data_IF_098525476626
#
_entry.id   IF_098525476626
#
_cell.length_a   1.000
_cell.length_b   1.000
_cell.length_c   1.000
_cell.angle_alpha   90.00
_cell.angle_beta   90.00
_cell.angle_gamma   90.00
#
_symmetry.space_group_name_H-M   'P 1'
#
loop_
_entity.id
_entity.type
_entity.pdbx_description
1 polymer ?
#
# COMPACT_ATOMS: atom_id res chain seq x y z
N UNK A 1 8.91 -15.22 9.23
CA UNK A 1 8.26 -14.35 9.50
C UNK A 1 8.62 -13.00 9.26
N UNK A 2 8.03 -12.06 8.15
CA UNK A 2 8.61 -10.42 8.53
C UNK A 2 7.46 -9.91 8.70
N UNK A 3 7.45 -8.36 8.80
CA UNK A 3 7.50 -7.46 8.93
C UNK A 3 7.67 -5.87 8.52
N UNK A 4 6.94 -5.34 7.93
CA UNK A 4 7.09 -3.83 7.24
C UNK A 4 6.36 -2.85 8.70
N UNK A 5 7.48 -1.55 8.65
CA UNK A 5 6.92 -0.83 9.29
C UNK A 5 5.93 0.99 8.47
N UNK A 6 5.67 1.14 9.18
CA UNK A 6 4.98 2.64 8.43
C UNK A 6 4.96 3.35 9.80
N UNK A 7 5.77 4.60 9.74
CA UNK A 7 6.13 5.25 10.57
C UNK A 7 5.42 6.70 10.81
N UNK A 8 4.62 7.18 11.67
CA UNK A 8 3.95 8.78 11.76
C UNK A 8 4.71 8.68 12.89
N UNK A 9 5.48 10.60 12.32
CA UNK A 9 6.18 11.29 13.47
C UNK A 9 5.44 11.59 13.88
N UNK A 10 5.60 12.32 15.07
CA UNK A 10 4.71 13.37 16.43
C UNK A 10 5.91 14.20 16.20
N UNK A 11 5.47 15.40 17.05
CA UNK A 11 6.58 16.63 17.55
C UNK A 11 6.61 15.88 18.87
N UNK A 12 5.51 15.93 19.87
CA UNK A 12 5.77 15.36 21.00
C UNK A 12 4.83 13.74 21.47
N UNK A 13 4.98 13.19 22.67
CA UNK A 13 4.21 12.27 23.12
C UNK A 13 2.33 12.91 23.17
N UNK A 14 1.19 12.18 22.81
CA UNK A 14 -0.02 12.39 22.78
C UNK A 14 -0.35 11.81 24.18
N UNK A 15 -0.96 12.49 25.30
CA UNK A 15 -1.78 12.28 26.21
C UNK A 15 -2.29 10.97 26.00
N UNK A 16 -3.09 10.41 24.81
CA UNK A 16 -4.08 9.60 24.72
C UNK A 16 -3.25 8.99 23.03
N UNK A 17 -2.43 8.55 23.40
CA UNK A 17 -1.24 7.62 21.77
C UNK A 17 -2.38 6.60 21.32
N UNK A 18 -2.86 5.60 21.82
CA UNK A 18 -3.56 5.08 21.27
C UNK A 18 -4.84 5.38 21.03
N UNK A 19 -5.91 5.94 21.23
CA UNK A 19 -6.72 7.32 21.03
C UNK A 19 -6.40 7.29 19.40
N UNK A 20 -5.50 8.16 19.59
CA UNK A 20 -4.62 8.84 18.24
C UNK A 20 -4.48 7.80 17.00
N UNK A 21 -3.70 6.64 17.69
CA UNK A 21 -3.84 5.67 16.53
C UNK A 21 -4.68 5.08 15.96
N UNK A 22 -5.47 4.68 16.76
CA UNK A 22 -7.31 4.02 16.21
C UNK A 22 -7.74 5.12 14.96
N UNK A 23 -7.95 6.24 15.94
CA UNK A 23 -8.25 7.21 14.83
C UNK A 23 -7.64 7.64 13.59
N UNK A 24 -6.05 7.50 13.63
CA UNK A 24 -5.54 7.49 12.83
C UNK A 24 -5.94 6.24 11.40
N UNK A 25 -5.84 5.01 12.11
CA UNK A 25 -5.91 3.86 11.29
C UNK A 25 -6.87 3.81 10.80
N UNK A 26 -8.55 4.17 11.52
CA UNK A 26 -9.36 4.38 10.79
C UNK A 26 -9.41 5.34 9.60
N UNK A 27 -9.53 6.14 9.96
CA UNK A 27 -9.00 7.39 8.46
C UNK A 27 -8.41 6.40 7.71
N UNK A 28 -7.12 5.93 7.62
CA UNK A 28 -6.68 5.41 6.79
C UNK A 28 -7.40 4.07 5.87
N UNK A 29 -7.81 3.46 6.94
CA UNK A 29 -8.56 2.01 6.36
C UNK A 29 -9.95 2.35 5.33
N UNK A 30 -10.86 3.54 6.39
CA UNK A 30 -11.48 3.90 5.38
C UNK A 30 -11.59 4.17 3.89
N UNK A 31 -10.32 5.42 3.73
CA UNK A 31 -9.55 5.74 2.60
C UNK A 31 -9.05 4.98 1.61
N UNK A 32 -8.45 3.74 2.29
CA UNK A 32 -8.13 2.46 1.22
C UNK A 32 -9.73 2.10 0.53
N UNK A 33 -10.25 1.56 1.67
CA UNK A 33 -11.77 0.89 0.92
C UNK A 33 -12.27 1.83 -0.04
N UNK A 34 -12.30 3.32 0.01
CA UNK A 34 -12.76 4.06 -0.91
C UNK A 34 -11.98 3.64 -2.59
N UNK A 35 -10.97 3.55 -1.90
CA UNK A 35 -9.21 3.37 -3.38
C UNK A 35 -9.77 2.19 -4.17
N UNK A 36 -9.33 1.14 -3.34
CA UNK A 36 -9.89 -0.31 -4.16
C UNK A 36 -11.44 -0.20 -4.56
N UNK A 37 -10.70 -0.50 -6.28
CA UNK A 37 -12.49 -0.49 -6.82
C UNK A 37 -12.02 -1.71 -8.03
N UNK A 38 -11.75 -2.84 -7.06
CA UNK A 38 -11.54 -3.98 -8.15
C UNK A 38 -11.59 -5.49 -6.83
N UNK A 39 -12.16 -5.92 -7.69
CA UNK A 39 -12.51 -7.45 -6.73
C UNK A 39 -11.15 -8.15 -5.93
N UNK A 40 -10.21 -7.77 -6.48
CA UNK A 40 -9.29 -8.26 -6.00
C UNK A 40 -8.21 -7.54 -4.75
N UNK A 41 -8.70 -6.09 -5.36
CA UNK A 41 -7.68 -4.91 -4.13
C UNK A 41 -8.61 -5.53 -2.98
N UNK A 42 -10.40 -5.12 -3.29
CA UNK A 42 -11.21 -5.44 -1.99
C UNK A 42 -11.14 -6.43 -1.32
N UNK A 43 -10.64 -7.67 -2.18
CA UNK A 43 -10.71 -8.57 -1.08
C UNK A 43 -9.16 -9.18 -0.32
N UNK A 44 -7.79 -8.41 -1.05
CA UNK A 44 -6.87 -7.95 -0.30
C UNK A 44 -6.92 -7.52 0.73
N UNK A 45 -7.57 -6.29 0.54
CA UNK A 45 -7.86 -5.17 1.86
C UNK A 45 -8.79 -6.08 3.06
N UNK A 46 -9.96 -6.72 2.77
CA UNK A 46 -10.69 -7.55 3.40
C UNK A 46 -10.13 -8.44 4.57
N UNK A 47 -9.73 -9.38 3.75
CA UNK A 47 -8.80 -10.10 4.01
C UNK A 47 -7.61 -9.56 5.77
N UNK A 48 -7.07 -8.35 4.56
CA UNK A 48 -5.69 -7.78 5.60
C UNK A 48 -6.36 -7.08 7.05
N UNK A 49 -7.89 -6.18 6.77
CA UNK A 49 -8.23 -5.80 7.55
C UNK A 49 -8.65 -6.55 8.67
N UNK A 50 -9.24 -8.12 8.36
CA UNK A 50 -10.14 -9.06 8.83
C UNK A 50 -9.12 -9.46 10.06
N UNK A 51 -7.85 -9.41 9.72
CA UNK A 51 -6.85 -10.33 10.59
C UNK A 51 -5.79 -9.36 11.25
N UNK A 52 -5.05 -8.66 10.02
CA UNK A 52 -3.71 -7.87 10.46
C UNK A 52 -3.84 -6.79 11.67
N UNK A 53 -4.96 -6.01 11.22
CA UNK A 53 -4.92 -4.60 11.83
C UNK A 53 -5.83 -4.88 12.99
N UNK A 54 -7.02 -6.49 13.33
CA UNK A 54 -7.10 -6.41 14.48
C UNK A 54 -6.01 -7.18 15.70
N UNK A 55 -5.02 -7.67 14.68
CA UNK A 55 -3.84 -8.78 16.39
C UNK A 55 -3.21 -7.62 16.38
N UNK A 56 -3.20 -6.54 15.31
CA UNK A 56 -2.07 -5.62 15.59
C UNK A 56 -2.25 -4.38 17.01
N UNK A 57 -3.50 -4.18 17.00
CA UNK A 57 -3.97 -3.22 18.49
C UNK A 57 -4.16 -4.62 19.53
N UNK A 58 -4.67 -6.18 19.38
CA UNK A 58 -4.67 -6.54 20.09
C UNK A 58 -3.26 -6.98 20.88
N UNK A 59 -2.15 -7.13 20.22
CA UNK A 59 -0.66 -7.90 20.69
C UNK A 59 0.49 -6.84 20.95
N UNK A 60 -0.11 -4.95 20.20
CA UNK A 60 -0.03 -4.63 21.36
C UNK A 60 1.46 -4.32 20.07
N UNK A 61 1.68 -4.84 18.97
CA UNK A 61 2.31 -4.37 17.95
C UNK A 61 2.32 -3.32 17.45
N UNK A 62 1.40 -2.75 17.20
CA UNK A 62 1.19 -1.07 16.71
C UNK A 62 1.19 -0.08 18.08
N UNK A 63 1.83 0.80 18.22
CA UNK A 63 2.07 1.26 18.96
C UNK A 63 1.88 3.03 18.88
N UNK A 64 1.94 3.78 19.82
CA UNK A 64 1.63 4.92 19.78
C UNK A 64 3.10 4.88 21.12
N UNK A 65 4.16 5.31 20.60
CA UNK A 65 5.31 5.38 20.59
C UNK A 65 6.14 6.46 21.24
N UNK A 66 6.04 7.15 22.02
CA UNK A 66 6.19 8.87 22.23
C UNK A 66 6.08 9.56 21.22
N UNK A 67 7.34 10.17 20.46
CA UNK A 67 7.44 10.97 19.26
C UNK A 67 6.70 10.00 18.28
N UNK A 68 6.56 9.07 18.12
CA UNK A 68 5.46 8.78 16.81
C UNK A 68 4.61 7.18 17.08
N UNK A 69 3.78 7.37 15.65
CA UNK A 69 2.85 6.00 15.69
C UNK A 69 3.27 5.03 14.51
N UNK A 70 3.14 3.73 15.04
CA UNK A 70 3.65 2.50 14.51
C UNK A 70 2.79 2.14 14.13
N UNK A 71 2.34 1.72 12.83
CA UNK A 71 1.93 0.57 12.53
C UNK A 71 2.68 -1.15 11.32
N UNK A 72 2.06 -2.06 12.08
CA UNK A 72 3.43 -2.94 11.29
C UNK A 72 2.41 -3.88 10.68
N UNK A 73 2.64 -4.60 9.50
CA UNK A 73 2.50 -4.96 8.54
C UNK A 73 2.95 -6.71 8.48
N UNK A 74 2.87 -7.39 8.77
CA UNK A 74 3.14 -8.75 8.67
C UNK A 74 2.89 -10.06 8.34
N UNK A 75 3.35 -10.74 7.78
CA UNK A 75 2.99 -12.26 7.21
C UNK A 75 2.33 -12.73 8.35
N UNK A 76 1.06 -12.47 8.33
CA UNK A 76 0.54 -13.12 9.91
C UNK A 76 -0.44 -14.50 8.96
N UNK A 77 -0.63 -15.55 10.10
CA UNK A 77 -1.61 -16.93 9.56
C UNK A 77 -2.49 -16.77 8.39
N UNK A 78 -1.85 -16.87 7.69
CA UNK A 78 -2.82 -16.86 6.44
C UNK A 78 -2.76 -15.38 5.18
N UNK A 79 -2.27 -14.47 5.61
CA UNK A 79 -1.49 -13.46 4.70
C UNK A 79 -0.06 -14.10 3.95
N UNK A 80 -0.04 -13.82 3.13
CA UNK A 80 1.34 -13.85 2.29
C UNK A 80 1.65 -12.55 2.13
N UNK A 81 2.96 -12.60 1.53
CA UNK A 81 3.91 -11.27 1.22
C UNK A 81 2.90 -10.72 0.45
N UNK A 82 2.02 -10.81 -0.58
CA UNK A 82 1.40 -9.63 -1.45
C UNK A 82 0.74 -9.21 -0.58
N UNK A 83 -0.48 -9.69 0.21
CA UNK A 83 -1.07 -8.51 1.14
C UNK A 83 -0.16 -7.80 2.09
N UNK A 84 0.88 -8.15 2.30
CA UNK A 84 2.01 -7.41 4.02
C UNK A 84 2.69 -6.09 3.19
N UNK A 85 2.74 -6.42 1.15
CA UNK A 85 3.60 -5.17 0.59
C UNK A 85 2.00 -4.48 0.23
N UNK A 86 1.16 -4.94 -0.15
CA UNK A 86 -0.02 -4.16 -0.95
C UNK A 86 -0.48 -3.37 0.47
N UNK A 87 -0.82 -3.85 1.46
CA UNK A 87 -1.43 -2.73 2.38
C UNK A 87 -0.52 -2.19 2.59
N UNK A 88 0.52 -1.92 3.12
CA UNK A 88 1.80 -1.20 3.60
C UNK A 88 1.71 -0.06 2.47
N UNK A 89 2.32 -0.37 1.01
CA UNK A 89 2.20 0.71 0.11
C UNK A 89 0.50 1.96 0.17
N UNK A 90 -0.62 0.48 0.00
CA UNK A 90 -1.50 1.60 0.47
C UNK A 90 -1.96 2.53 1.57
N UNK A 91 -1.21 2.01 2.50
CA UNK A 91 -1.40 2.97 3.89
C UNK A 91 -0.43 3.88 3.49
N UNK A 92 0.61 3.89 2.69
CA UNK A 92 1.71 5.17 2.75
C UNK A 92 0.85 6.07 1.94
N UNK A 93 0.23 5.70 0.57
CA UNK A 93 -0.31 6.72 -0.26
C UNK A 93 -1.25 7.31 0.64
N UNK A 94 -2.48 6.72 1.69
CA UNK A 94 -3.23 7.43 2.32
C UNK A 94 -2.80 8.35 3.32
N UNK A 95 -1.47 7.81 4.36
CA UNK A 95 -1.34 8.66 5.21
C UNK A 95 -0.93 10.59 4.04
N UNK A 96 -0.37 9.89 3.27
CA UNK A 96 0.54 11.06 2.14
C UNK A 96 -0.91 12.15 1.66
N UNK A 97 -2.40 11.31 1.27
CA UNK A 97 -3.64 12.07 0.97
C UNK A 97 -4.45 12.59 1.72
N UNK A 98 -4.52 11.85 2.94
CA UNK A 98 -5.11 12.41 3.91
C UNK A 98 -4.01 13.00 4.91
N UNK A 99 -2.89 13.97 4.75
CA UNK A 99 -2.23 14.56 5.95
C UNK A 99 -3.47 15.77 6.34
N UNK A 100 -3.69 16.56 5.75
CA UNK A 100 -4.01 17.38 6.27
C UNK A 100 -5.60 16.64 7.53
N UNK A 101 -6.21 16.32 7.46
CA UNK A 101 -7.00 14.94 8.19
C UNK A 101 -6.32 14.76 9.30
N UNK A 102 -5.28 13.95 9.32
CA UNK A 102 -4.58 13.43 10.05
C UNK A 102 -3.95 13.99 11.07
N UNK A 103 -3.53 15.58 10.64
CA UNK A 103 -2.63 16.43 11.13
C UNK A 103 -3.73 17.20 12.33
N UNK A 104 -5.13 17.23 11.42
CA UNK A 104 -5.92 17.78 12.52
C UNK A 104 -6.70 17.01 13.31
N UNK A 105 -6.16 15.57 13.34
CA UNK A 105 -6.40 14.20 14.29
C UNK A 105 -5.46 14.85 15.01
N UNK A 106 -4.32 15.01 15.48
CA UNK A 106 -2.97 14.72 15.62
C UNK A 106 -3.15 16.30 16.57
N UNK A 107 -3.44 17.38 16.57
CA UNK A 107 -3.66 18.27 16.91
C UNK A 107 -4.71 18.14 18.18
N UNK A 108 -6.07 17.84 18.13
CA UNK A 108 -6.87 16.92 18.52
C UNK A 108 -6.54 16.56 19.87
N UNK A 109 -5.24 15.88 19.97
CA UNK A 109 -4.72 15.16 21.11
C UNK A 109 -3.30 15.53 20.96
N UNK A 110 -3.42 16.99 21.12
CA UNK A 110 -2.58 18.01 21.32
C UNK A 110 -0.86 17.41 21.38
N UNK A 111 -0.57 16.80 19.90
CA UNK A 111 0.55 16.54 19.61
C UNK A 111 0.46 17.44 17.71
N UNK A 112 1.53 16.67 17.18
CA UNK A 112 1.72 17.62 16.11
C UNK A 112 2.03 16.10 14.84
N UNK A 113 1.70 15.95 13.66
CA UNK A 113 2.24 14.84 12.57
C UNK A 113 3.58 15.85 12.22
N UNK A 114 5.03 14.93 12.48
CA UNK A 114 6.16 15.38 11.91
C UNK A 114 6.16 15.33 10.27
N UNK A 115 5.95 15.99 9.66
CA UNK A 115 6.01 16.73 8.25
C UNK A 115 5.48 17.52 8.01
N UNK A 116 6.03 18.20 7.24
CA UNK A 116 5.77 19.84 6.99
C UNK A 116 4.97 20.08 5.43
N UNK A 117 5.17 21.00 4.78
CA UNK A 117 4.13 21.05 3.97
C UNK A 117 5.14 20.27 2.42
N UNK A 118 6.09 19.17 3.05
CA UNK A 118 6.55 18.54 1.92
C UNK A 118 5.56 17.42 1.36
N UNK A 119 4.55 17.09 2.19
CA UNK A 119 3.98 15.85 1.97
C UNK A 119 3.08 15.43 0.58
N UNK A 120 2.75 16.74 -0.02
CA UNK A 120 2.35 16.78 -1.89
C UNK A 120 2.93 16.24 -2.61
N UNK A 121 4.47 17.38 -2.20
CA UNK A 121 5.47 16.87 -3.22
C UNK A 121 5.63 15.38 -2.83
N UNK A 122 5.76 14.60 -1.72
CA UNK A 122 6.18 13.11 -1.64
C UNK A 122 5.01 12.57 -2.00
N UNK A 123 3.87 12.79 -2.02
CA UNK A 123 2.78 12.07 -2.66
C UNK A 123 2.87 12.03 -3.94
N UNK A 124 2.80 13.09 -4.58
CA UNK A 124 3.60 13.20 -6.20
C UNK A 124 4.58 12.72 -6.61
N UNK A 125 5.39 12.12 -5.61
CA UNK A 125 7.13 11.85 -6.26
C UNK A 125 6.55 10.28 -6.03
N UNK A 126 5.88 10.24 -5.34
CA UNK A 126 4.96 8.43 -5.36
C UNK A 126 3.84 7.85 -6.21
N UNK A 127 3.45 8.96 -6.49
CA UNK A 127 2.22 9.04 -7.73
C UNK A 127 2.69 8.87 -9.34
N UNK A 128 4.19 9.76 -9.36
CA UNK A 128 4.24 9.96 -10.85
C UNK A 128 5.97 9.60 -10.76
N UNK A 129 7.21 9.34 -10.09
CA UNK A 129 8.10 8.47 -10.03
C UNK A 129 7.81 6.76 -9.90
N UNK A 130 9.84 6.41 -9.99
CA UNK A 130 9.53 5.48 -9.57
C UNK A 130 9.70 5.09 -8.39
N UNK A 131 8.53 3.86 -8.10
CA UNK A 131 8.24 3.35 -7.02
C UNK A 131 8.96 2.38 -6.51
N UNK A 132 10.01 2.43 -5.66
CA UNK A 132 10.44 0.78 -5.15
C UNK A 132 9.99 0.06 -4.67
N UNK A 133 8.76 0.19 -4.84
CA UNK A 133 7.79 -1.30 -4.52
C UNK A 133 6.63 -1.22 -5.79
N UNK A 134 7.50 -2.05 -6.54
CA UNK A 134 6.34 -2.97 -6.71
C UNK A 134 5.27 -2.90 -7.27
N UNK A 135 4.69 -2.93 -8.36
CA UNK A 135 3.41 -3.34 -9.55
C UNK A 135 2.61 -3.79 -8.47
N UNK A 136 1.39 -3.35 -9.03
CA UNK A 136 0.10 -4.59 -8.74
C UNK A 136 -0.58 -4.20 -9.93
N UNK A 137 -0.56 -5.09 -10.89
CA UNK A 137 -1.13 -5.38 -12.00
C UNK A 137 -2.70 -6.96 -11.55
N UNK A 138 -3.47 -6.01 -12.14
CA UNK A 138 -4.76 -6.34 -12.79
C UNK A 138 -4.80 -7.74 -13.30
N UNK A 139 -4.42 -8.92 -13.20
CA UNK A 139 -4.70 -9.45 -14.78
C UNK A 139 -5.72 -10.47 -14.58
N UNK A 140 -6.69 -10.25 -15.75
CA UNK A 140 -7.77 -10.84 -15.88
C UNK A 140 -7.65 -12.20 -16.72
N UNK A 141 -7.85 -13.62 -16.20
CA UNK A 141 -7.77 -14.97 -16.91
C UNK A 141 -9.26 -15.17 -17.13
N UNK A 142 -9.27 -15.75 -18.03
CA UNK A 142 -11.24 -16.00 -17.90
C UNK A 142 -12.15 -16.21 -16.83
N UNK A 143 -11.53 -17.08 -15.86
CA UNK A 143 -11.53 -17.42 -14.43
C UNK A 143 -11.44 -16.37 -13.42
N UNK A 144 -11.06 -15.48 -13.47
CA UNK A 144 -10.31 -14.93 -12.61
C UNK A 144 -9.98 -13.32 -12.63
N UNK A 145 -9.97 -12.88 -11.59
CA UNK A 145 -9.71 -11.32 -11.39
C UNK A 145 -7.93 -11.86 -10.64
N UNK A 146 -6.87 -11.35 -10.51
CA UNK A 146 -5.46 -11.20 -9.96
C UNK A 146 -5.05 -10.44 -9.70
N UNK A 147 -4.40 -10.28 -8.32
CA UNK A 147 -2.91 -8.82 -8.41
C UNK A 147 -1.50 -9.46 -8.27
N UNK A 148 -1.45 -9.46 -9.40
CA UNK A 148 0.45 -9.76 -9.22
C UNK A 148 1.13 -8.82 -8.93
N UNK A 149 2.19 -9.33 -8.23
CA UNK A 149 3.58 -8.55 -7.61
C UNK A 149 5.10 -8.43 -8.06
N UNK A 150 5.90 -7.85 -8.37
CA UNK A 150 6.87 -8.10 -8.85
C UNK A 150 8.16 -7.22 -7.80
N UNK A 151 8.29 -8.15 -7.20
CA UNK A 151 9.86 -7.63 -6.19
C UNK A 151 11.36 -7.15 -7.18
N UNK A 152 11.22 -6.81 -8.55
CA UNK A 152 12.18 -6.43 -9.37
C UNK A 152 12.85 -5.88 -8.71
N UNK A 153 14.54 -6.09 -8.73
CA UNK A 153 15.35 -4.93 -8.36
C UNK A 153 15.24 -3.89 -10.15
N UNK A 154 16.09 -2.70 -9.89
CA UNK A 154 15.50 -1.50 -11.16
C UNK A 154 16.71 -2.56 -11.85
N UNK A 155 17.26 -3.17 -11.82
CA UNK A 155 18.64 -3.33 -13.43
C UNK A 155 17.94 -4.25 -14.03
N UNK A 156 17.91 -3.89 -14.83
CA UNK A 156 17.78 -4.62 -16.07
C UNK A 156 18.75 -5.72 -16.48
N UNK A 157 18.03 -6.83 -16.54
CA UNK A 157 18.82 -8.96 -16.97
C UNK A 157 18.37 -9.01 -15.64
N UNK A 158 17.98 -8.90 -14.59
CA UNK A 158 17.80 -9.94 -13.22
C UNK A 158 16.46 -10.25 -13.40
N UNK A 159 16.66 -11.97 -13.11
CA UNK A 159 15.17 -12.53 -13.23
C UNK A 159 14.25 -11.64 -12.35
N UNK A 160 13.50 -11.23 -12.67
CA UNK A 160 12.02 -10.29 -12.02
C UNK A 160 10.98 -11.37 -11.89
N UNK A 161 10.75 -12.05 -10.18
CA UNK A 161 10.19 -12.39 -10.02
C UNK A 161 8.82 -12.26 -9.97
N UNK A 162 8.32 -12.63 -10.36
CA UNK A 162 6.59 -12.04 -10.57
C UNK A 162 6.26 -13.08 -9.87
N UNK A 163 4.85 -12.74 -8.79
CA UNK A 163 4.66 -13.64 -7.48
C UNK A 163 2.95 -13.14 -8.22
N UNK A 164 2.46 -13.81 -8.28
CA UNK A 164 0.91 -13.85 -8.25
C UNK A 164 -0.19 -14.38 -7.29
N UNK A 165 -1.18 -13.69 -6.80
CA UNK A 165 -2.10 -13.64 -5.87
C UNK A 165 -3.18 -14.68 -6.22
N UNK A 166 -3.57 -15.67 -6.16
CA UNK A 166 -4.94 -16.17 -6.73
C UNK A 166 -5.24 -16.69 -5.14
N UNK A 167 -6.67 -16.99 -4.89
CA UNK A 167 -6.74 -17.21 -3.81
C UNK A 167 -6.81 -19.31 -3.71
N UNK A 168 -7.19 -19.50 -4.86
CA UNK A 168 -6.91 -21.40 -5.12
C UNK A 168 -5.97 -21.38 -5.54
N UNK A 169 -4.57 -21.22 -5.84
CA UNK A 169 -3.70 -21.57 -5.97
C UNK A 169 -2.49 -20.98 -5.54
N UNK A 170 -1.01 -22.08 -4.94
CA UNK A 170 0.00 -21.71 -4.61
C UNK A 170 0.40 -20.81 -5.60
N UNK A 171 1.44 -19.36 -4.96
CA UNK A 171 2.16 -18.53 -5.87
C UNK A 171 2.81 -19.41 -6.75
N UNK A 172 2.58 -19.18 -7.81
CA UNK A 172 2.82 -19.77 -9.13
C UNK A 172 3.77 -18.57 -9.75
N UNK A 173 5.31 -19.04 -9.35
CA UNK A 173 6.04 -18.26 -10.58
C UNK A 173 5.54 -18.11 -11.92
N UNK A 174 5.42 -17.09 -12.27
CA UNK A 174 4.83 -16.86 -13.70
C UNK A 174 5.92 -17.37 -14.54
N UNK A 175 6.06 -18.65 -15.80
CA UNK A 175 7.11 -18.50 -16.68
C UNK A 175 6.57 -17.73 -17.59
N UNK A 176 7.08 -16.35 -17.47
CA UNK A 176 7.26 -15.54 -18.58
C UNK A 176 6.51 -16.09 -19.85
N UNK A 177 5.18 -16.44 -19.94
CA UNK A 177 4.39 -16.42 -21.26
C UNK A 177 4.54 -15.33 -22.29
N UNK A 178 5.03 -15.60 -23.28
CA UNK A 178 5.74 -14.26 -24.27
C UNK A 178 4.90 -13.01 -23.97
N UNK A 179 3.47 -12.98 -24.03
CA UNK A 179 2.60 -11.98 -24.39
C UNK A 179 2.58 -10.88 -23.73
N UNK A 180 2.94 -10.96 -21.51
CA UNK A 180 2.91 -10.19 -20.71
C UNK A 180 4.21 -9.62 -20.38
N UNK A 181 5.24 -10.20 -20.89
CA UNK A 181 6.66 -9.73 -20.98
C UNK A 181 7.20 -8.27 -21.18
N UNK A 182 6.45 -7.53 -22.46
CA UNK A 182 6.54 -6.64 -22.66
C UNK A 182 6.38 -5.52 -22.07
N UNK A 183 5.27 -5.99 -21.67
CA UNK A 183 4.30 -5.24 -20.43
C UNK A 183 4.99 -4.59 -18.99
N UNK A 184 5.15 -6.46 -18.55
CA UNK A 184 5.98 -6.23 -17.19
C UNK A 184 7.50 -5.22 -17.19
N UNK A 185 7.93 -5.76 -18.67
CA UNK A 185 9.55 -4.95 -18.50
C UNK A 185 9.09 -3.97 -18.57
N UNK A 186 8.47 -2.70 -19.15
CA UNK A 186 7.95 -1.58 -19.14
C UNK A 186 7.73 -1.07 -17.84
N UNK A 187 6.56 -1.63 -17.03
CA UNK A 187 6.11 -1.40 -15.85
C UNK A 187 7.66 -0.93 -14.93
N UNK A 188 8.66 -1.89 -15.07
CA UNK A 188 9.62 -1.93 -14.34
C UNK A 188 10.52 -1.23 -14.42
N UNK A 189 10.63 -0.67 -16.07
CA UNK A 189 11.87 0.26 -16.39
C UNK A 189 11.00 1.73 -16.23
N UNK A 190 9.76 1.74 -16.12
CA UNK A 190 8.91 2.92 -15.91
C UNK A 190 9.23 3.55 -14.17
N UNK A 191 9.32 2.31 -13.68
CA UNK A 191 8.92 2.21 -12.00
C UNK A 191 7.36 2.66 -12.05
N UNK A 192 6.78 2.93 -12.20
CA UNK A 192 5.52 3.52 -11.82
C UNK A 192 4.56 2.44 -11.49
N UNK A 193 3.94 2.62 -10.19
CA UNK A 193 3.14 1.88 -9.94
C UNK A 193 1.64 1.61 -10.71
N UNK A 194 1.10 0.58 -10.85
CA UNK A 194 -0.49 0.73 -11.95
C UNK A 194 -1.58 0.28 -10.87
N UNK A 195 -1.67 -0.07 -9.83
CA UNK A 195 -2.25 -0.29 -8.58
C UNK A 195 -3.27 -0.06 -8.87
N UNK A 196 -4.52 -0.01 -8.85
CA UNK A 196 -6.26 0.60 -8.95
C UNK A 196 -5.91 1.71 -7.80
N UNK A 197 -5.75 1.86 -6.50
CA UNK A 197 -5.58 2.62 -5.56
C UNK A 197 -4.46 3.92 -6.03
N UNK A 198 -3.49 3.79 -6.85
CA UNK A 198 -2.69 4.70 -7.47
C UNK A 198 -3.23 5.25 -8.75
N UNK A 199 -4.12 4.59 -9.20
CA UNK A 199 -4.80 4.75 -10.83
C UNK A 199 -5.86 6.18 -10.25
N UNK A 200 -6.41 5.61 -9.24
CA UNK A 200 -7.99 6.43 -8.64
C UNK A 200 -7.16 7.53 -7.81
N UNK A 201 -5.97 7.70 -6.88
CA UNK A 201 -4.99 9.02 -6.59
C UNK A 201 -5.01 9.87 -7.87
N UNK A 202 -4.05 9.35 -8.63
CA UNK A 202 -3.53 9.83 -9.83
C UNK A 202 -5.08 10.87 -10.49
N UNK A 203 -6.07 9.76 -10.72
CA UNK A 203 -7.41 10.48 -11.55
C UNK A 203 -7.68 11.88 -10.45
N UNK A 204 -8.38 11.28 -8.63
CA UNK A 204 -8.47 12.51 -8.29
C UNK A 204 -7.77 13.74 -7.52
N UNK A 205 -6.37 13.53 -8.55
CA UNK A 205 -5.60 14.50 -8.46
C UNK A 205 -5.04 15.39 -9.60
N UNK A 206 -6.04 15.34 -10.76
CA UNK A 206 -5.62 15.47 -12.16
C UNK A 206 -4.76 15.25 -12.54
N UNK A 207 -3.65 13.56 -11.77
CA UNK A 207 -2.50 13.53 -12.57
C UNK A 207 -2.64 12.45 -13.96
N UNK A 208 -1.55 12.69 -14.40
CA UNK A 208 -1.41 11.15 -15.56
C UNK A 208 -1.64 9.87 -15.34
N UNK A 209 -3.05 9.18 -15.75
CA UNK A 209 -2.72 7.62 -14.98
C UNK A 209 -1.13 7.24 -15.58
N UNK A 210 -0.83 5.90 -15.02
CA UNK A 210 0.26 4.88 -15.65
C UNK A 210 -0.37 4.66 -17.00
N UNK A 211 0.61 4.53 -17.88
CA UNK A 211 0.07 4.30 -19.16
C UNK A 211 -0.07 2.68 -18.93
N UNK A 212 -1.64 2.32 -20.00
CA UNK A 212 -1.74 0.66 -19.86
C UNK A 212 -3.06 0.52 -18.93
N UNK A 213 -4.37 1.10 -18.45
CA UNK A 213 -5.05 0.32 -17.75
C UNK A 213 -6.44 -0.13 -18.95
N UNK A 214 -6.03 0.27 -20.70
CA UNK A 214 -7.46 0.41 -21.22
C UNK A 214 -7.23 -0.06 -22.79
N UNK A 215 -6.67 -1.34 -23.31
CA UNK A 215 -6.76 -1.59 -24.22
C UNK A 215 -6.46 -3.13 -24.15
#
# INVERSE_FOLDING_TARGET
MGALGLHIGLSAAPAAGDELLREVWDVIADRMSRLADTPASEEILAYYLAFQASDGFADGTWSASGTSLLFTFGDAAGLCPVEMYACQHWATLTVLDRWTDLAALAAKHGTTLAAGSAMERALRANLTGPSDRVFFHHFTDPEHERLGYATATPTPGDDHELRFYALDEAVRPLSQTGDDRPRLTELITTGTCACDICQNLRFFRDLPRARHQFE
#
